data_IF_007555794355
#
_entry.id   IF_007555794355
#
_cell.length_a   1.000
_cell.length_b   1.000
_cell.length_c   1.000
_cell.angle_alpha   90.00
_cell.angle_beta   90.00
_cell.angle_gamma   90.00
#
_symmetry.space_group_name_H-M   'P 1'
#
loop_
_entity.id
_entity.type
_entity.pdbx_description
1 polymer ?
#
# COMPACT_ATOMS: atom_id res chain seq x y z
N UNK A 1 47.56 -54.27 33.62
CA UNK A 1 46.70 -54.93 32.84
C UNK A 1 45.81 -54.14 32.64
N UNK A 2 45.70 -53.75 31.19
CA UNK A 2 44.61 -52.99 29.99
C UNK A 2 45.54 -51.44 30.21
N UNK A 3 45.65 -50.51 29.42
CA UNK A 3 44.48 -50.24 28.16
C UNK A 3 42.51 -49.99 28.44
N UNK A 4 42.56 -48.81 27.71
CA UNK A 4 43.28 -48.23 26.82
C UNK A 4 41.44 -46.64 27.10
N UNK A 5 41.43 -45.90 26.52
CA UNK A 5 41.87 -44.80 25.26
C UNK A 5 42.60 -43.39 24.96
N UNK A 6 42.33 -42.64 24.22
CA UNK A 6 43.35 -41.15 23.99
C UNK A 6 42.40 -40.79 22.89
N UNK A 7 41.67 -39.62 22.65
CA UNK A 7 41.49 -38.05 22.33
C UNK A 7 40.77 -37.80 23.07
N UNK A 8 41.24 -35.98 23.25
CA UNK A 8 41.56 -35.17 22.90
C UNK A 8 40.88 -34.63 21.31
N UNK A 9 40.42 -33.44 21.62
CA UNK A 9 40.23 -32.32 20.24
C UNK A 9 39.42 -32.44 19.01
N UNK A 10 38.22 -31.65 18.58
CA UNK A 10 38.50 -30.55 17.98
C UNK A 10 37.13 -30.45 17.27
N UNK A 11 37.23 -28.90 17.07
CA UNK A 11 35.80 -28.50 16.44
C UNK A 11 35.88 -28.30 14.85
N UNK A 12 35.45 -28.86 13.92
CA UNK A 12 35.32 -28.26 12.42
C UNK A 12 34.06 -28.16 12.07
N UNK A 13 33.72 -27.56 11.48
CA UNK A 13 33.07 -26.84 9.99
C UNK A 13 31.49 -26.98 10.51
N UNK A 14 30.95 -25.74 9.80
CA UNK A 14 30.28 -25.65 8.58
C UNK A 14 30.41 -26.01 7.27
N UNK A 15 29.10 -26.36 7.12
CA UNK A 15 28.30 -27.46 5.48
C UNK A 15 27.71 -26.28 5.33
N UNK A 16 28.00 -25.92 3.95
CA UNK A 16 26.52 -25.17 3.16
C UNK A 16 26.63 -25.94 1.68
N UNK A 17 25.66 -26.09 0.84
CA UNK A 17 25.27 -27.04 0.58
C UNK A 17 24.28 -28.02 0.14
N UNK A 18 22.59 -28.64 -0.78
CA UNK A 18 22.77 -27.95 -1.86
C UNK A 18 21.66 -27.49 -2.36
N UNK A 19 20.93 -27.48 -3.50
CA UNK A 19 19.50 -27.09 -3.73
C UNK A 19 18.95 -28.86 -4.39
N UNK A 20 17.50 -28.58 -3.62
CA UNK A 20 16.55 -29.35 -4.47
C UNK A 20 15.38 -28.25 -5.04
N UNK A 21 15.23 -28.26 -6.66
CA UNK A 21 14.28 -27.47 -6.68
C UNK A 21 13.17 -28.38 -7.32
N UNK A 22 11.80 -28.02 -7.20
CA UNK A 22 10.64 -29.21 -7.87
C UNK A 22 9.73 -27.99 -8.37
N UNK A 23 9.92 -27.56 -9.55
CA UNK A 23 8.75 -27.13 -10.69
C UNK A 23 7.31 -28.39 -10.67
N UNK A 24 6.53 -27.25 -10.76
CA UNK A 24 5.55 -27.71 -11.21
C UNK A 24 4.64 -26.43 -12.00
N UNK A 25 4.40 -26.11 -13.27
CA UNK A 25 3.49 -25.49 -13.95
C UNK A 25 2.56 -26.65 -14.10
N UNK A 26 1.45 -26.15 -14.17
CA UNK A 26 0.74 -24.99 -15.40
C UNK A 26 -1.07 -25.25 -15.11
N UNK A 27 -1.72 -23.75 -15.03
CA UNK A 27 -3.08 -24.38 -16.27
C UNK A 27 -3.33 -22.55 -16.49
N UNK A 28 -3.69 -22.56 -17.89
CA UNK A 28 -4.05 -21.64 -18.39
C UNK A 28 -5.09 -20.73 -18.80
N UNK A 29 -6.03 -19.96 -17.56
CA UNK A 29 -6.91 -19.42 -17.75
C UNK A 29 -7.02 -18.30 -19.15
N UNK A 30 -8.04 -18.74 -20.04
CA UNK A 30 -7.93 -18.22 -21.58
C UNK A 30 -9.00 -16.76 -21.73
N UNK A 31 -8.32 -15.83 -22.00
CA UNK A 31 -8.90 -14.44 -22.27
C UNK A 31 -10.78 -14.87 -23.00
N UNK A 32 -11.30 -14.38 -22.51
CA UNK A 32 -13.04 -14.27 -23.72
C UNK A 32 -12.54 -12.61 -23.63
N UNK A 33 -12.49 -12.38 -24.95
CA UNK A 33 -13.09 -11.14 -25.51
C UNK A 33 -14.24 -11.42 -25.93
N UNK A 34 -15.25 -10.45 -25.40
CA UNK A 34 -16.70 -10.36 -25.48
C UNK A 34 -16.97 -9.53 -26.37
N UNK A 35 -17.33 -10.03 -27.93
CA UNK A 35 -17.39 -8.82 -29.17
C UNK A 35 -18.57 -8.06 -28.67
N UNK A 36 -17.97 -6.39 -29.57
CA UNK A 36 -19.08 -5.48 -29.37
C UNK A 36 -20.01 -5.56 -30.46
N UNK A 37 -21.25 -5.59 -29.75
CA UNK A 37 -22.65 -5.57 -30.73
C UNK A 37 -23.00 -4.69 -31.44
N UNK A 38 -22.49 -4.38 -33.00
CA UNK A 38 -23.37 -3.08 -33.59
C UNK A 38 -24.56 -2.98 -33.68
N UNK A 39 -25.26 -1.92 -32.70
CA UNK A 39 -26.55 -1.55 -33.78
C UNK A 39 -26.72 -0.28 -34.06
N UNK A 40 -26.49 -0.19 -35.33
CA UNK A 40 -27.68 1.03 -35.98
C UNK A 40 -27.31 2.14 -35.24
N UNK A 41 -26.91 3.32 -36.39
CA UNK A 41 -27.63 4.84 -35.93
C UNK A 41 -28.51 5.36 -36.54
N UNK A 42 -29.29 5.79 -35.71
CA UNK A 42 -30.08 7.17 -36.24
C UNK A 42 -30.70 7.96 -34.99
N UNK A 43 -30.52 9.82 -34.76
CA UNK A 43 -30.98 10.36 -34.07
C UNK A 43 -30.18 11.50 -34.20
N UNK A 44 -29.99 12.67 -34.98
CA UNK A 44 -29.29 14.01 -34.87
C UNK A 44 -29.87 14.57 -33.99
N UNK A 45 -29.35 15.28 -33.38
CA UNK A 45 -29.73 17.05 -32.46
C UNK A 45 -28.20 17.52 -32.44
N UNK A 46 -28.50 18.93 -32.93
CA UNK A 46 -27.75 19.88 -32.89
C UNK A 46 -26.60 20.19 -31.90
N UNK A 47 -25.39 20.60 -32.16
CA UNK A 47 -24.11 20.45 -32.16
C UNK A 47 -23.66 21.67 -31.21
N UNK A 48 -23.76 21.66 -29.91
CA UNK A 48 -23.01 22.71 -29.28
C UNK A 48 -21.65 22.68 -29.37
N UNK A 49 -21.03 23.97 -29.61
CA UNK A 49 -19.35 24.16 -29.48
C UNK A 49 -18.98 23.61 -28.63
N UNK A 50 -18.39 22.81 -27.86
CA UNK A 50 -17.97 22.65 -26.25
C UNK A 50 -16.40 22.63 -26.18
N UNK A 51 -16.27 23.52 -25.17
CA UNK A 51 -14.99 24.09 -25.09
C UNK A 51 -13.93 23.43 -25.17
N UNK A 52 -12.73 23.02 -26.29
CA UNK A 52 -12.25 22.23 -25.83
C UNK A 52 -11.69 22.11 -24.51
N UNK A 53 -11.71 21.07 -23.70
CA UNK A 53 -10.62 20.71 -21.72
C UNK A 53 -9.83 20.64 -22.85
N UNK A 54 -8.79 21.60 -22.01
CA UNK A 54 -7.10 21.62 -22.22
C UNK A 54 -6.70 20.18 -21.56
N UNK A 55 -5.96 18.93 -22.28
CA UNK A 55 -5.83 18.28 -21.69
C UNK A 55 -4.73 18.14 -20.67
N UNK A 56 -5.35 17.91 -19.30
CA UNK A 56 -4.02 18.39 -18.25
C UNK A 56 -2.72 17.76 -18.00
N UNK A 57 -1.60 17.85 -17.98
CA UNK A 57 -0.28 17.43 -18.41
C UNK A 57 -0.10 16.49 -17.26
N UNK A 58 0.31 15.46 -17.98
CA UNK A 58 0.79 14.38 -16.60
C UNK A 58 1.99 14.58 -15.86
N UNK A 59 2.40 15.47 -14.43
CA UNK A 59 3.40 15.56 -13.70
C UNK A 59 4.04 13.88 -13.88
N UNK A 60 4.67 14.24 -13.70
CA UNK A 60 5.80 12.49 -13.75
C UNK A 60 6.43 12.98 -12.47
N UNK A 61 6.41 11.99 -11.74
CA UNK A 61 7.03 12.44 -9.95
C UNK A 61 7.65 11.21 -9.25
N UNK A 62 9.24 11.38 -9.32
CA UNK A 62 9.63 9.97 -9.41
C UNK A 62 9.65 9.47 -7.49
N UNK A 63 10.07 10.79 -6.68
CA UNK A 63 10.25 10.91 -5.34
C UNK A 63 9.17 11.52 -4.90
N UNK A 64 8.65 10.72 -3.27
CA UNK A 64 7.54 11.55 -2.88
C UNK A 64 7.38 11.29 -1.71
N UNK A 65 6.30 11.50 -0.89
CA UNK A 65 5.57 11.58 0.65
C UNK A 65 4.68 10.66 0.48
N UNK A 66 4.44 9.69 1.56
CA UNK A 66 3.03 8.64 2.02
C UNK A 66 2.78 9.01 3.07
N UNK A 67 1.50 9.68 3.45
CA UNK A 67 0.94 10.12 4.97
C UNK A 67 0.01 8.65 4.85
N UNK A 68 -0.40 8.52 6.20
CA UNK A 68 -0.72 7.49 6.72
C UNK A 68 -1.60 7.77 8.12
N UNK A 69 -2.92 7.66 8.14
CA UNK A 69 -3.38 8.27 9.17
C UNK A 69 -4.07 7.01 9.76
N UNK A 70 -3.79 6.39 10.46
CA UNK A 70 -3.90 5.31 11.65
C UNK A 70 -4.97 5.76 12.78
N UNK A 71 -6.40 5.32 12.69
CA UNK A 71 -6.99 6.24 13.78
C UNK A 71 -7.77 4.31 14.12
N UNK A 72 -8.40 4.29 15.38
CA UNK A 72 -8.98 3.15 15.83
C UNK A 72 -10.15 2.30 15.21
N UNK A 73 -10.85 3.58 14.25
CA UNK A 73 -12.02 2.95 13.61
C UNK A 73 -11.44 2.89 11.95
N UNK A 74 -10.29 3.86 11.49
CA UNK A 74 -10.52 3.82 10.16
C UNK A 74 -8.85 3.86 10.09
N UNK A 75 -8.47 3.64 8.56
CA UNK A 75 -7.16 3.85 7.90
C UNK A 75 -7.21 4.75 6.71
N UNK A 76 -6.60 6.01 6.60
CA UNK A 76 -6.81 6.67 5.02
C UNK A 76 -4.80 6.73 4.50
N UNK A 77 -5.08 6.79 3.63
CA UNK A 77 -3.73 6.77 3.43
C UNK A 77 -3.53 7.40 1.95
N UNK A 78 -2.37 8.77 1.73
CA UNK A 78 -2.24 9.87 0.76
C UNK A 78 -0.68 9.74 0.22
N UNK A 79 -0.84 9.91 -1.01
CA UNK A 79 -0.15 10.07 -1.89
C UNK A 79 0.44 10.96 -2.11
N UNK A 80 1.65 12.11 -2.26
CA UNK A 80 2.25 13.13 -2.55
C UNK A 80 3.43 13.40 -2.90
N UNK A 81 3.42 14.46 -3.76
CA UNK A 81 4.94 14.85 -3.99
C UNK A 81 5.62 15.85 -3.31
N UNK A 82 6.89 15.54 -3.01
CA UNK A 82 7.83 16.69 -1.98
C UNK A 82 7.61 17.81 -1.55
N UNK A 83 5.79 18.56 -2.43
CA UNK A 83 5.78 19.96 -2.23
C UNK A 83 4.41 19.87 -1.98
N UNK A 84 3.81 18.82 -1.61
CA UNK A 84 3.06 18.32 -0.50
C UNK A 84 1.36 18.33 -1.72
N UNK A 85 1.73 18.51 -3.03
CA UNK A 85 0.50 18.21 -3.81
C UNK A 85 0.35 16.95 -3.83
N UNK A 86 -1.14 16.29 -3.68
CA UNK A 86 -2.19 15.20 -3.56
C UNK A 86 -1.85 14.33 -5.24
N UNK A 87 -1.01 13.38 -5.00
CA UNK A 87 -0.99 12.22 -6.42
C UNK A 87 -2.54 11.47 -6.47
N UNK A 88 -2.45 10.96 -5.24
CA UNK A 88 -3.63 10.20 -4.79
C UNK A 88 -3.65 9.53 -3.58
N UNK A 89 -5.07 9.18 -3.45
CA UNK A 89 -5.93 8.72 -2.15
C UNK A 89 -6.14 7.62 -1.97
N UNK A 90 -6.83 7.35 -1.03
CA UNK A 90 -7.46 6.04 -0.33
C UNK A 90 -8.00 6.01 1.08
N UNK A 91 -8.93 5.50 1.28
CA UNK A 91 -9.47 4.70 2.43
C UNK A 91 -10.56 3.41 2.23
N UNK A 92 -10.69 3.18 3.67
CA UNK A 92 -11.49 1.95 3.82
C UNK A 92 -13.11 1.67 3.27
N UNK A 93 -13.58 3.05 3.21
CA UNK A 93 -14.82 3.62 2.65
C UNK A 93 -14.93 3.60 1.19
N UNK A 94 -14.30 3.70 0.37
CA UNK A 94 -13.88 3.85 -1.08
C UNK A 94 -13.65 2.01 -1.52
N UNK A 95 -12.74 1.61 -0.14
CA UNK A 95 -12.87 0.42 -0.63
C UNK A 95 -14.16 -0.70 -0.63
N UNK A 96 -15.04 -0.36 -0.30
CA UNK A 96 -15.84 -0.78 0.51
C UNK A 96 -16.01 -1.12 1.71
N UNK A 97 -15.47 -1.21 2.98
CA UNK A 97 -15.22 -1.73 3.85
C UNK A 97 -16.21 -0.90 5.12
N UNK A 98 -17.20 -1.52 5.55
CA UNK A 98 -18.28 -0.89 6.34
C UNK A 98 -18.30 -1.71 7.62
N UNK A 99 -18.93 -1.16 8.44
CA UNK A 99 -18.94 -1.06 9.92
C UNK A 99 -17.19 -1.56 10.63
N UNK A 100 -17.45 -2.25 11.62
CA UNK A 100 -15.80 -2.49 12.14
C UNK A 100 -14.92 -3.04 11.62
N UNK A 101 -14.98 -3.37 10.43
CA UNK A 101 -13.99 -3.82 9.63
C UNK A 101 -13.07 -3.09 8.86
N UNK A 102 -13.50 -1.88 8.48
CA UNK A 102 -12.62 -0.43 8.61
C UNK A 102 -11.56 -0.73 9.34
N UNK A 103 -11.69 -0.57 10.57
CA UNK A 103 -10.51 -0.69 11.41
C UNK A 103 -9.28 -1.99 11.31
N UNK A 104 -9.20 -3.18 10.31
CA UNK A 104 -8.95 -4.22 10.06
C UNK A 104 -7.21 -3.76 9.60
N UNK A 105 -6.29 -4.34 9.90
CA UNK A 105 -5.22 -4.17 9.48
C UNK A 105 -5.39 -5.21 8.03
N UNK A 106 -6.07 -5.65 7.32
CA UNK A 106 -6.43 -6.26 6.00
C UNK A 106 -7.26 -4.90 5.22
N UNK A 107 -8.05 -4.24 5.62
CA UNK A 107 -8.43 -3.16 5.20
C UNK A 107 -7.25 -2.03 4.64
N UNK A 108 -6.36 -1.88 5.65
CA UNK A 108 -5.50 -0.90 5.56
C UNK A 108 -4.22 -1.37 4.39
N UNK A 109 -3.63 -2.89 4.34
CA UNK A 109 -3.27 -3.40 2.98
C UNK A 109 -4.26 -2.82 1.37
N UNK A 110 -5.40 -3.11 1.78
CA UNK A 110 -6.23 -3.26 0.21
C UNK A 110 -6.15 -1.89 -0.07
N UNK A 111 -6.58 -0.74 1.14
CA UNK A 111 -6.26 0.62 0.93
C UNK A 111 -5.15 1.44 0.39
N UNK A 112 -3.79 0.73 0.40
CA UNK A 112 -2.45 0.84 0.06
C UNK A 112 -2.62 0.60 -1.51
N UNK A 113 -2.83 -0.86 -1.86
CA UNK A 113 -2.95 -1.43 -2.20
C UNK A 113 -3.57 -0.57 -3.85
N UNK A 114 -4.84 0.01 -3.23
CA UNK A 114 -5.54 0.67 -4.59
C UNK A 114 -5.20 2.39 -4.69
N UNK A 115 -4.04 2.86 -3.43
CA UNK A 115 -3.82 4.56 -3.50
C UNK A 115 -2.78 3.82 -4.81
N UNK A 116 -1.67 2.87 -4.61
CA UNK A 116 -0.58 2.90 -5.68
C UNK A 116 -1.06 2.55 -6.51
N UNK A 117 -1.93 1.61 -7.12
CA UNK A 117 -2.93 1.13 -8.70
C UNK A 117 -3.00 3.04 -9.39
N UNK A 118 -3.77 4.07 -8.49
CA UNK A 118 -3.94 4.86 -8.97
C UNK A 118 -2.71 6.19 -9.25
N UNK A 119 -1.75 5.78 -8.39
CA UNK A 119 -0.25 6.65 -8.23
C UNK A 119 0.49 6.25 -9.60
N UNK A 120 0.20 4.79 -10.30
CA UNK A 120 1.18 3.91 -10.83
C UNK A 120 1.05 4.74 -12.27
N UNK A 121 0.50 5.46 -12.65
CA UNK A 121 0.48 6.16 -14.09
C UNK A 121 1.45 7.64 -13.55
N UNK A 122 1.70 8.07 -12.66
CA UNK A 122 3.06 9.12 -12.31
C UNK A 122 4.03 8.88 -12.13
N UNK A 123 4.42 7.40 -11.91
CA UNK A 123 5.56 6.98 -11.82
C UNK A 123 6.41 7.09 -10.64
N UNK A 124 5.72 7.29 -9.58
CA UNK A 124 6.23 7.17 -8.25
C UNK A 124 7.16 5.81 -7.88
N UNK A 125 8.64 6.25 -7.73
CA UNK A 125 9.53 4.91 -6.45
C UNK A 125 10.04 4.67 -5.18
N UNK A 126 10.24 5.98 -5.04
CA UNK A 126 10.83 6.40 -3.65
C UNK A 126 9.82 7.35 -2.94
N UNK A 127 9.67 7.17 -1.37
CA UNK A 127 8.61 7.07 -0.25
C UNK A 127 9.34 7.70 0.68
N UNK A 128 9.34 9.04 1.11
CA UNK A 128 8.84 8.99 3.01
C UNK A 128 7.77 8.62 3.81
N UNK A 129 7.77 8.19 4.57
CA UNK A 129 6.69 7.20 4.81
C UNK A 129 6.31 7.95 6.26
N UNK A 130 5.24 8.96 6.38
CA UNK A 130 4.95 9.51 7.68
C UNK A 130 3.15 8.72 8.36
N UNK A 131 3.97 8.35 9.47
CA UNK A 131 2.58 7.76 10.55
C UNK A 131 1.79 8.59 11.28
N UNK A 132 0.71 8.92 11.32
CA UNK A 132 -0.01 9.73 12.47
C UNK A 132 -1.46 8.30 13.07
N UNK A 133 -0.84 8.73 14.07
CA UNK A 133 -2.05 8.13 15.23
C UNK A 133 -1.96 6.59 15.56
N UNK A 134 -2.45 6.09 16.35
CA UNK A 134 -1.82 4.78 17.04
C UNK A 134 -3.20 3.64 16.82
N UNK A 135 -4.02 3.52 15.36
CA UNK A 135 -4.41 2.82 15.06
C UNK A 135 -3.90 1.47 14.17
N UNK A 136 -4.66 0.25 14.88
CA UNK A 136 -4.02 -1.05 14.00
C UNK A 136 -3.69 -1.11 12.88
N UNK A 137 -4.20 -0.13 11.83
CA UNK A 137 -4.03 -0.50 10.40
C UNK A 137 -2.24 0.09 9.97
N UNK A 138 -1.55 0.38 11.12
CA UNK A 138 -0.63 1.00 11.11
C UNK A 138 0.69 0.69 10.82
N UNK A 139 1.23 -0.62 11.02
CA UNK A 139 1.81 -1.38 10.98
C UNK A 139 1.86 -1.82 9.28
N UNK A 140 0.85 -2.36 9.28
CA UNK A 140 0.34 -2.80 7.97
C UNK A 140 0.19 -2.16 6.82
N UNK A 141 -0.27 -1.21 7.04
CA UNK A 141 -0.17 0.20 6.04
C UNK A 141 1.29 0.33 5.24
N UNK A 142 2.21 0.24 6.20
CA UNK A 142 3.51 0.69 5.94
C UNK A 142 4.58 -0.81 5.04
N UNK A 143 4.07 -2.32 5.95
CA UNK A 143 4.18 -3.31 5.38
C UNK A 143 3.92 -3.00 4.00
N UNK A 144 2.66 -2.44 3.84
CA UNK A 144 2.08 -2.87 2.37
C UNK A 144 2.45 -1.89 1.07
N UNK A 145 2.99 -0.74 2.04
CA UNK A 145 3.64 0.03 1.01
C UNK A 145 4.69 -0.77 0.08
N UNK A 146 5.42 -0.96 1.18
CA UNK A 146 6.82 -2.35 0.62
C UNK A 146 6.48 -3.46 -0.43
N UNK A 147 5.42 -4.21 0.10
CA UNK A 147 5.35 -5.38 -0.97
C UNK A 147 4.26 -4.92 -1.95
N UNK A 148 4.22 -3.58 -2.52
CA UNK A 148 3.35 -3.09 -3.60
C UNK A 148 4.78 -2.63 -4.57
N UNK A 149 5.79 -2.20 -4.19
CA UNK A 149 6.67 -2.09 -4.94
C UNK A 149 7.62 -0.68 -4.66
N UNK A 150 6.98 0.12 -3.35
CA UNK A 150 7.36 1.35 -3.51
C UNK A 150 8.47 1.28 -2.26
N UNK A 151 9.85 2.07 -2.99
CA UNK A 151 11.16 1.86 -1.99
C UNK A 151 10.71 3.19 -0.78
N UNK A 152 10.63 2.41 0.63
CA UNK A 152 10.80 3.33 2.06
C UNK A 152 12.24 3.63 1.88
N UNK A 153 12.21 5.11 2.09
CA UNK A 153 13.59 5.78 1.96
C UNK A 153 13.90 6.16 3.77
N UNK A 154 12.40 6.68 4.68
CA UNK A 154 12.43 7.07 6.06
C UNK A 154 11.11 6.44 6.47
N UNK A 155 10.42 5.83 7.75
CA UNK A 155 9.60 5.93 8.47
C UNK A 155 9.92 7.19 9.86
N UNK A 156 8.54 8.03 9.61
CA UNK A 156 8.63 8.94 10.17
C UNK A 156 7.07 9.04 11.21
N UNK A 157 7.43 8.72 12.43
CA UNK A 157 6.03 8.84 12.93
C UNK A 157 5.25 10.62 13.77
N UNK A 158 4.23 11.20 13.22
CA UNK A 158 4.05 12.19 13.31
C UNK A 158 2.55 12.79 14.38
N UNK A 159 2.55 11.69 14.98
CA UNK A 159 1.57 11.61 16.29
C UNK A 159 1.64 12.82 16.71
N UNK A 160 0.59 13.73 16.50
CA UNK A 160 0.58 14.91 17.61
C UNK A 160 0.81 14.35 19.38
N UNK A 161 1.85 15.06 20.24
CA UNK A 161 2.02 14.56 21.48
C UNK A 161 1.42 16.33 22.03
N UNK A 162 0.04 16.17 22.72
CA UNK A 162 -0.16 17.41 23.25
C UNK A 162 0.34 18.01 24.70
N UNK A 163 1.39 19.38 24.55
CA UNK A 163 1.67 19.77 25.47
C UNK A 163 0.69 20.87 26.64
N UNK A 164 0.13 19.93 27.24
CA UNK A 164 -1.59 20.17 28.55
C UNK A 164 -1.93 21.46 27.65
N UNK A 165 -2.08 20.89 26.39
CA UNK A 165 -3.28 21.82 25.81
C UNK A 165 -4.58 21.56 26.27
N UNK A 166 -5.68 21.54 24.93
CA UNK A 166 -7.31 21.33 25.50
C UNK A 166 -7.66 20.14 26.32
N UNK A 167 -8.53 20.23 27.09
CA UNK A 167 -9.06 19.57 28.38
C UNK A 167 -9.51 18.15 27.09
N UNK A 168 -8.89 16.75 27.32
CA UNK A 168 -9.70 15.60 26.79
C UNK A 168 -11.38 15.30 27.39
N UNK A 169 -11.70 14.62 26.23
CA UNK A 169 -13.61 14.36 26.26
C UNK A 169 -13.64 13.43 27.45
N UNK A 170 -14.33 13.95 28.44
CA UNK A 170 -14.62 13.13 29.25
C UNK A 170 -14.95 11.31 28.76
N UNK A 171 -13.93 10.42 29.83
CA UNK A 171 -14.44 9.28 29.69
C UNK A 171 -15.88 8.45 29.28
N UNK A 172 -16.24 7.51 27.99
CA UNK A 172 -17.54 7.33 27.99
C UNK A 172 -17.55 6.30 28.63
N UNK A 173 -19.01 6.59 29.18
CA UNK A 173 -19.74 5.97 30.14
C UNK A 173 -20.22 4.67 28.70
N UNK A 174 -20.16 3.53 28.70
CA UNK A 174 -20.45 2.00 28.02
C UNK A 174 -20.93 0.70 29.06
#
# INVERSE_FOLDING_TARGET
MAEENKKKENSPALEQEESAGAVLAEDAGEVKEGAVKEKSSKGGTKSAKGKKRKKKEKKSVTSGCAYINATYNNTIVTLTDQNGDVISWSNAGENGFKGPKKATPYAAQMIVKRAIEKAKGVGLRDVLVFVKGVGTGRESAVRALNANGLNILAIKDITPIPHNGCRPRKPRRV
#
